data_IF_913080352923
#
_entry.id   IF_913080352923
#
_cell.length_a   1.000
_cell.length_b   1.000
_cell.length_c   1.000
_cell.angle_alpha   90.00
_cell.angle_beta   90.00
_cell.angle_gamma   90.00
#
_symmetry.space_group_name_H-M   'P 1'
#
loop_
_entity.id
_entity.type
_entity.pdbx_description
1 polymer ?
#
# COMPACT_ATOMS: atom_id res chain seq x y z
N UNK A 1 23.50 23.13 39.97
CA UNK A 1 22.91 21.42 40.26
C UNK A 1 22.80 21.28 38.61
N UNK A 2 23.16 21.43 37.73
CA UNK A 2 22.89 20.98 36.14
C UNK A 2 22.59 19.86 36.34
N UNK A 3 20.91 19.93 35.73
CA UNK A 3 20.36 18.50 35.28
C UNK A 3 21.20 17.38 34.53
N UNK A 4 21.14 16.53 34.68
CA UNK A 4 21.87 15.57 34.34
C UNK A 4 21.43 15.12 32.79
N UNK A 5 22.05 15.91 31.79
CA UNK A 5 21.79 15.76 30.56
C UNK A 5 21.63 14.41 30.10
N UNK A 6 22.58 13.28 30.31
CA UNK A 6 22.08 11.97 29.59
C UNK A 6 20.91 11.42 30.36
N UNK A 7 20.21 11.71 31.34
CA UNK A 7 18.94 11.29 32.07
C UNK A 7 17.93 11.55 30.77
N UNK A 8 17.97 12.89 30.42
CA UNK A 8 17.19 13.66 29.23
C UNK A 8 17.26 13.10 28.04
N UNK A 9 18.13 12.89 27.47
CA UNK A 9 18.63 12.43 26.51
C UNK A 9 17.51 10.98 26.24
N UNK A 10 17.72 10.54 27.37
CA UNK A 10 17.58 8.92 27.32
C UNK A 10 15.81 8.67 27.14
N UNK A 11 15.32 9.42 27.96
CA UNK A 11 14.03 10.05 28.31
C UNK A 11 13.45 10.34 26.67
N UNK A 12 14.11 11.64 26.20
CA UNK A 12 13.58 11.43 24.82
C UNK A 12 13.68 10.55 23.83
N UNK A 13 15.03 9.55 23.60
CA UNK A 13 14.87 8.48 22.80
C UNK A 13 13.94 7.67 23.36
N UNK A 14 13.68 7.29 24.25
CA UNK A 14 12.67 6.38 24.92
C UNK A 14 10.66 6.53 24.39
N UNK A 15 10.83 8.14 24.75
CA UNK A 15 9.44 8.65 23.70
C UNK A 15 9.41 8.50 22.67
N UNK A 16 10.42 8.85 21.82
CA UNK A 16 10.53 8.31 20.29
C UNK A 16 10.60 7.20 19.70
N UNK A 17 10.82 6.30 20.94
CA UNK A 17 10.67 4.63 19.97
C UNK A 17 9.12 4.27 20.58
N UNK A 18 8.51 5.05 21.68
CA UNK A 18 7.40 4.48 22.13
C UNK A 18 5.96 5.34 20.80
N UNK A 19 6.69 6.44 20.32
CA UNK A 19 5.38 6.90 19.47
C UNK A 19 5.66 6.29 17.82
N UNK A 20 6.66 5.97 17.75
CA UNK A 20 7.38 4.70 16.68
C UNK A 20 6.44 3.42 17.02
N UNK A 21 5.54 3.49 17.82
CA UNK A 21 5.33 1.95 17.96
C UNK A 21 3.81 1.97 18.13
N UNK A 22 3.34 3.01 17.70
CA UNK A 22 1.58 3.59 18.10
C UNK A 22 1.31 3.64 16.55
N UNK A 23 2.31 4.11 15.37
CA UNK A 23 2.02 4.49 14.34
C UNK A 23 1.17 3.58 13.39
N UNK A 24 0.54 3.87 12.63
CA UNK A 24 0.18 2.97 11.64
C UNK A 24 0.66 2.98 10.50
N UNK A 25 1.49 1.81 10.35
CA UNK A 25 2.43 1.23 9.73
C UNK A 25 1.89 0.53 8.10
N UNK A 26 2.67 0.63 6.71
CA UNK A 26 2.65 -0.33 6.19
C UNK A 26 4.06 -0.76 5.76
N UNK A 27 4.06 -2.12 5.84
CA UNK A 27 5.76 -2.66 5.11
C UNK A 27 5.59 -4.01 4.53
N UNK A 28 7.02 -4.16 3.73
CA UNK A 28 6.66 -5.54 3.45
C UNK A 28 8.30 -6.30 3.57
N UNK A 29 8.26 -7.61 3.93
CA UNK A 29 9.58 -8.07 4.64
C UNK A 29 10.39 -8.22 3.17
N UNK A 30 10.24 -7.88 1.87
CA UNK A 30 10.62 -7.72 0.49
C UNK A 30 11.28 -6.69 -0.11
N UNK A 31 10.48 -6.01 0.48
CA UNK A 31 10.74 -3.87 -0.18
C UNK A 31 10.89 -3.11 0.95
N UNK A 32 12.44 -2.57 1.80
CA UNK A 32 13.03 -2.13 2.13
C UNK A 32 12.21 -0.51 2.00
N UNK A 33 11.69 0.96 2.60
CA UNK A 33 10.92 1.79 2.35
C UNK A 33 12.45 2.26 1.56
N UNK A 34 12.05 3.19 0.20
CA UNK A 34 12.91 3.80 -0.31
C UNK A 34 13.98 2.60 -0.95
N UNK A 35 13.38 1.25 -0.83
CA UNK A 35 14.35 0.18 -1.29
C UNK A 35 13.97 -0.21 -2.91
N UNK A 36 15.18 -1.03 -3.26
CA UNK A 36 14.34 -1.95 -4.69
C UNK A 36 13.10 -2.51 -4.76
N UNK A 37 12.10 -2.31 -5.79
CA UNK A 37 11.10 -3.26 -6.04
C UNK A 37 11.96 -4.68 -6.60
N UNK A 38 12.20 -5.57 -6.12
CA UNK A 38 12.16 -6.60 -6.84
C UNK A 38 11.30 -7.16 -8.35
N UNK A 39 12.46 -8.30 -8.61
CA UNK A 39 12.13 -8.11 -10.45
C UNK A 39 11.23 -9.16 -10.43
N UNK A 40 10.76 -9.83 -9.13
CA UNK A 40 9.34 -10.60 -9.22
C UNK A 40 8.21 -10.03 -9.44
N UNK A 41 8.30 -8.90 -8.35
CA UNK A 41 6.95 -8.05 -8.68
C UNK A 41 6.70 -7.50 -10.04
N UNK A 42 7.75 -7.08 -10.43
CA UNK A 42 8.05 -6.41 -12.52
C UNK A 42 7.22 -7.46 -13.11
N UNK A 43 7.11 -6.93 -14.24
CA UNK A 43 7.01 -7.30 -15.10
C UNK A 43 8.10 -7.56 -15.92
N UNK A 44 9.28 -7.22 -15.34
CA UNK A 44 10.77 -7.33 -16.04
C UNK A 44 11.39 -9.27 -15.73
N UNK A 45 10.10 -9.88 -14.52
CA UNK A 45 10.72 -10.91 -14.20
C UNK A 45 11.13 -12.04 -15.09
N UNK A 46 11.36 -13.61 -14.91
CA UNK A 46 11.45 -14.62 -15.92
C UNK A 46 10.69 -15.29 -15.69
N UNK A 47 10.16 -15.93 -16.54
CA UNK A 47 9.31 -17.11 -16.40
C UNK A 47 7.67 -17.07 -15.47
N UNK A 48 7.48 -17.94 -14.54
CA UNK A 48 6.02 -17.63 -13.84
C UNK A 48 7.34 -16.84 -12.57
N UNK A 49 8.19 -16.13 -12.11
CA UNK A 49 8.55 -15.65 -11.71
C UNK A 49 8.72 -13.82 -12.21
N UNK A 50 7.46 -13.70 -12.46
CA UNK A 50 7.28 -11.63 -13.35
C UNK A 50 5.84 -11.75 -12.58
N UNK A 51 5.36 -9.93 -12.33
CA UNK A 51 3.85 -9.88 -12.01
C UNK A 51 3.37 -10.21 -11.07
N UNK A 52 3.90 -10.89 -9.83
CA UNK A 52 3.68 -11.12 -8.55
C UNK A 52 2.82 -9.96 -7.52
N UNK A 53 1.92 -9.83 -7.11
CA UNK A 53 1.87 -8.99 -6.29
C UNK A 53 2.35 -8.57 -4.93
N UNK A 54 3.20 -7.93 -4.15
CA UNK A 54 3.88 -7.88 -3.00
C UNK A 54 3.21 -8.53 -2.03
N UNK A 55 4.25 -9.39 -0.95
CA UNK A 55 3.78 -9.82 0.26
C UNK A 55 3.47 -8.18 1.00
N UNK A 56 2.24 -7.42 1.58
CA UNK A 56 2.54 -6.27 2.57
C UNK A 56 1.88 -6.85 3.57
N UNK A 57 2.13 -5.77 4.75
CA UNK A 57 2.02 -6.33 6.33
C UNK A 57 1.49 -4.75 6.81
N UNK A 58 0.64 -4.88 7.35
CA UNK A 58 0.33 -3.50 8.33
C UNK A 58 0.08 -3.85 9.71
N UNK A 59 0.77 -2.99 10.55
CA UNK A 59 0.61 -2.44 12.05
C UNK A 59 0.08 -1.42 12.39
N UNK A 60 -0.46 -1.11 13.53
CA UNK A 60 -1.37 -0.49 14.66
C UNK A 60 -2.61 0.08 13.71
N UNK A 61 -3.30 -0.31 13.15
CA UNK A 61 -4.77 -0.08 12.25
C UNK A 61 -5.21 0.62 13.57
N UNK A 62 -5.91 1.82 12.97
CA UNK A 62 -6.79 2.56 13.79
C UNK A 62 -7.97 2.17 14.76
N UNK A 63 -7.99 2.95 15.54
CA UNK A 63 -9.18 2.48 16.42
C UNK A 63 -10.81 3.33 15.74
N UNK A 64 -11.67 2.71 15.39
CA UNK A 64 -12.84 2.51 14.45
C UNK A 64 -12.97 2.49 13.23
N UNK A 65 -11.54 1.53 12.94
CA UNK A 65 -11.86 1.31 11.41
C UNK A 65 -12.73 0.20 10.97
N UNK A 66 -13.45 0.24 9.94
CA UNK A 66 -14.18 -0.43 9.28
C UNK A 66 -13.84 -1.46 8.40
N UNK A 67 -12.71 -0.98 7.67
CA UNK A 67 -12.12 -1.52 6.40
C UNK A 67 -11.13 -0.47 5.93
N UNK A 68 -9.90 -1.97 5.51
CA UNK A 68 -8.66 -1.02 4.20
C UNK A 68 -8.64 -1.16 3.21
N UNK A 69 -8.36 0.16 2.64
CA UNK A 69 -8.13 0.39 1.44
C UNK A 69 -6.66 0.79 0.79
N UNK A 70 -6.09 -0.50 -0.17
CA UNK A 70 -4.44 -0.05 -0.60
C UNK A 70 -4.72 0.72 -2.15
N UNK A 71 -3.94 1.11 -2.85
CA UNK A 71 -4.03 2.21 -3.57
C UNK A 71 -1.94 1.84 -4.00
N UNK A 72 -1.39 1.51 -5.24
CA UNK A 72 0.11 1.68 -5.56
C UNK A 72 -0.39 1.92 -6.62
N UNK A 73 0.61 3.32 -6.97
CA UNK A 73 1.01 3.43 -8.34
C UNK A 73 2.55 4.24 -8.25
N UNK A 74 2.90 4.35 -9.58
CA UNK A 74 4.42 5.32 -10.30
C UNK A 74 3.72 6.39 -9.75
N UNK A 75 4.35 7.12 -9.41
CA UNK A 75 4.26 8.93 -8.89
C UNK A 75 5.29 9.16 -9.25
N UNK A 76 6.04 8.74 -10.78
CA UNK A 76 7.23 9.16 -11.65
C UNK A 76 6.84 9.41 -12.73
N UNK A 77 5.82 8.51 -13.03
CA UNK A 77 5.05 7.99 -14.76
C UNK A 77 4.54 9.42 -15.15
N UNK A 78 5.59 9.69 -16.42
CA UNK A 78 5.68 10.78 -17.35
C UNK A 78 4.25 11.01 -17.84
N UNK A 79 3.55 11.83 -18.17
CA UNK A 79 2.59 11.90 -19.34
C UNK A 79 3.12 12.55 -20.62
N UNK A 80 3.19 11.65 -21.64
CA UNK A 80 3.63 12.46 -23.32
C UNK A 80 2.82 13.84 -23.38
N UNK A 81 2.35 14.33 -22.99
CA UNK A 81 1.03 15.56 -23.39
C UNK A 81 1.03 16.21 -22.07
N UNK A 82 1.45 16.01 -20.68
CA UNK A 82 0.97 16.90 -19.94
C UNK A 82 1.63 16.64 -18.51
N UNK A 83 1.29 16.99 -17.35
CA UNK A 83 2.01 16.87 -15.85
C UNK A 83 2.42 15.41 -15.54
N UNK A 84 3.32 15.42 -14.88
CA UNK A 84 3.04 14.06 -14.28
C UNK A 84 1.64 13.65 -13.91
N UNK A 85 1.51 12.46 -14.08
CA UNK A 85 -0.13 11.71 -13.50
C UNK A 85 0.81 10.56 -13.19
N UNK A 86 0.32 10.36 -11.81
CA UNK A 86 0.80 8.74 -11.37
C UNK A 86 -0.53 7.75 -11.90
N UNK A 87 0.64 6.65 -12.41
CA UNK A 87 0.17 5.23 -13.02
C UNK A 87 -0.48 4.57 -12.14
N UNK A 88 -1.33 4.07 -11.81
CA UNK A 88 -2.03 3.04 -10.75
C UNK A 88 -1.12 1.75 -11.65
N UNK A 89 -1.18 0.55 -10.54
CA UNK A 89 -0.60 -0.33 -10.57
C UNK A 89 -1.76 -1.41 -9.99
N UNK A 90 -2.71 -0.95 -8.68
CA UNK A 90 -3.11 -1.90 -7.70
C UNK A 90 -4.14 -0.84 -7.24
N UNK A 91 -5.47 -1.35 -6.85
CA UNK A 91 -6.68 -0.78 -6.07
C UNK A 91 -7.18 -2.17 -5.56
N UNK A 92 -7.02 -2.04 -4.38
CA UNK A 92 -7.60 -3.14 -3.23
C UNK A 92 -8.91 -2.24 -2.01
N UNK A 93 -10.07 -2.87 -2.22
CA UNK A 93 -10.88 -2.44 -1.30
C UNK A 93 -11.55 -3.54 -0.54
N UNK A 94 -12.01 -3.05 0.49
CA UNK A 94 -12.42 -3.67 1.31
C UNK A 94 -11.52 -5.13 2.05
N UNK A 95 -10.34 -4.62 2.55
CA UNK A 95 -9.82 -5.53 3.01
C UNK A 95 -10.18 -5.24 4.70
N UNK A 96 -10.72 -6.65 5.58
CA UNK A 96 -11.11 -6.85 7.17
C UNK A 96 -10.21 -5.88 7.93
N UNK A 97 -9.75 -4.92 8.59
CA UNK A 97 -9.69 -4.66 9.59
C UNK A 97 -8.49 -5.48 10.69
N UNK A 98 -9.03 -6.57 11.05
CA UNK A 98 -8.45 -7.74 11.61
C UNK A 98 -7.31 -8.27 10.58
N UNK A 99 -7.17 -8.27 9.54
CA UNK A 99 -5.96 -9.17 8.71
C UNK A 99 -5.07 -8.43 8.85
N UNK A 100 -3.29 -8.83 9.16
CA UNK A 100 -2.47 -8.21 9.11
C UNK A 100 -1.52 -7.78 7.88
N UNK A 101 -2.19 -8.20 7.00
CA UNK A 101 -1.42 -8.21 5.92
C UNK A 101 -2.24 -8.69 4.61
N UNK A 102 -1.49 -8.51 3.27
CA UNK A 102 -1.82 -9.59 1.92
C UNK A 102 -0.42 -10.32 1.50
N UNK A 103 -0.92 -11.77 1.28
CA UNK A 103 -0.12 -12.93 0.80
C UNK A 103 0.80 -12.43 -0.07
N UNK A 104 2.28 -12.83 -0.04
CA UNK A 104 2.62 -12.90 -1.91
C UNK A 104 1.79 -12.53 -2.78
N UNK A 105 1.61 -12.62 -4.24
CA UNK A 105 0.90 -13.32 -4.91
C UNK A 105 -0.84 -13.47 -4.62
N UNK A 106 -1.34 -12.67 -3.82
CA UNK A 106 -3.03 -12.71 -3.68
C UNK A 106 -3.57 -12.03 -4.91
N UNK A 107 -3.08 -10.80 -5.93
CA UNK A 107 -3.96 -10.42 -6.73
C UNK A 107 -4.08 -11.27 -7.46
N UNK A 108 -5.45 -11.69 -7.98
CA UNK A 108 -6.23 -12.74 -8.78
C UNK A 108 -6.73 -14.31 -8.34
N UNK A 109 -6.68 -14.06 -6.65
CA UNK A 109 -6.89 -15.44 -6.06
C UNK A 109 -7.53 -14.75 -4.74
N UNK A 110 -8.94 -14.15 -4.31
CA UNK A 110 -9.38 -13.27 -3.66
C UNK A 110 -10.14 -14.69 -3.01
N UNK A 111 -10.69 -15.54 -4.31
CA UNK A 111 -11.74 -16.45 -4.32
C UNK A 111 -11.29 -17.58 -4.02
N UNK A 112 -10.37 -17.75 -4.18
CA UNK A 112 -9.49 -19.07 -4.19
C UNK A 112 -8.77 -18.92 -2.60
N UNK A 113 -8.45 -18.10 -1.89
CA UNK A 113 -7.84 -18.06 -0.64
C UNK A 113 -9.07 -17.93 0.49
N UNK A 114 -10.22 -17.40 0.19
CA UNK A 114 -11.35 -17.28 0.70
C UNK A 114 -11.20 -16.90 2.63
N UNK A 115 -11.95 -17.37 3.18
CA UNK A 115 -12.63 -16.85 4.75
C UNK A 115 -12.60 -15.53 4.65
N UNK A 116 -11.79 -14.69 5.15
CA UNK A 116 -11.19 -13.42 6.14
C UNK A 116 -11.16 -12.15 4.75
N UNK A 117 -10.24 -13.03 4.02
CA UNK A 117 -10.06 -12.74 2.57
C UNK A 117 -11.34 -12.13 1.45
N UNK A 118 -12.50 -13.18 1.78
CA UNK A 118 -13.33 -13.26 0.75
C UNK A 118 -13.92 -11.66 0.70
N UNK A 119 -13.88 -10.86 1.45
CA UNK A 119 -14.92 -9.70 1.25
C UNK A 119 -13.97 -8.89 0.31
N UNK A 120 -12.71 -8.74 0.02
CA UNK A 120 -11.47 -8.01 -0.50
C UNK A 120 -12.08 -7.84 -1.87
N UNK A 121 -11.79 -6.92 -2.47
CA UNK A 121 -12.08 -6.55 -4.06
C UNK A 121 -11.20 -5.64 -4.29
N UNK A 122 -10.41 -6.19 -5.76
CA UNK A 122 -9.36 -5.95 -6.36
C UNK A 122 -10.17 -4.94 -7.69
N UNK A 123 -9.71 -3.73 -7.55
CA UNK A 123 -10.48 -2.38 -8.95
C UNK A 123 -9.53 -2.66 -10.26
N UNK A 124 -10.09 -2.06 -10.94
CA UNK A 124 -9.19 -1.84 -12.58
C UNK A 124 -8.23 -0.96 -11.91
N UNK A 125 -6.72 -0.91 -12.73
CA UNK A 125 -4.99 -0.05 -12.60
C UNK A 125 -5.92 0.43 -14.22
N UNK A 126 -4.84 1.21 -14.43
CA UNK A 126 -4.57 1.89 -15.62
C UNK A 126 -4.72 1.38 -16.96
N UNK A 127 -4.59 -0.04 -17.12
CA UNK A 127 -4.82 -1.03 -17.95
C UNK A 127 -6.28 -1.41 -18.20
N UNK A 128 -7.12 -0.81 -17.46
CA UNK A 128 -8.17 -1.47 -17.31
C UNK A 128 -8.87 -2.92 -16.76
N UNK A 129 -7.65 -3.25 -15.98
CA UNK A 129 -7.91 -4.74 -15.96
C UNK A 129 -7.74 -4.61 -14.09
N UNK A 130 -8.41 -5.53 -13.97
CA UNK A 130 -8.68 -5.99 -12.23
C UNK A 130 -6.76 -6.42 -11.52
N UNK A 131 -6.30 -5.50 -10.58
CA UNK A 131 -5.54 -6.33 -9.73
C UNK A 131 -4.20 -5.90 -10.52
N UNK A 132 -3.31 -6.62 -9.72
CA UNK A 132 -1.66 -5.97 -9.65
C UNK A 132 -1.29 -6.29 -11.10
N UNK A 133 -0.59 -4.95 -12.00
CA UNK A 133 -0.20 -5.22 -12.58
C UNK A 133 1.36 -4.75 -12.24
N UNK A 134 2.61 -5.63 -12.07
CA UNK A 134 4.23 -4.97 -12.33
C UNK A 134 4.37 -3.97 -13.30
N UNK A 135 5.43 -2.81 -12.78
CA UNK A 135 6.08 -2.73 -13.47
C UNK A 135 6.79 -3.06 -14.70
N UNK A 136 6.79 -2.16 -15.60
CA UNK A 136 7.79 -2.50 -16.95
C UNK A 136 8.46 -1.12 -17.69
N UNK A 137 9.12 -0.76 -17.24
CA UNK A 137 9.59 0.81 -17.62
C UNK A 137 10.92 0.94 -18.79
N UNK A 138 11.59 1.72 -19.24
CA UNK A 138 12.44 1.74 -20.07
C UNK A 138 13.49 2.06 -19.09
N UNK A 139 13.20 3.04 -18.16
CA UNK A 139 14.27 3.56 -17.06
C UNK A 139 13.85 2.79 -15.86
N UNK A 140 15.38 3.07 -14.99
CA UNK A 140 14.87 2.90 -13.31
C UNK A 140 14.99 4.23 -12.66
N UNK A 141 14.53 3.41 -11.32
CA UNK A 141 14.76 5.13 -10.56
C UNK A 141 13.23 5.80 -10.01
N UNK A 142 12.03 5.58 -10.94
CA UNK A 142 10.69 5.66 -10.80
C UNK A 142 10.12 4.90 -9.68
N UNK A 143 9.60 6.33 -8.45
CA UNK A 143 9.36 5.84 -7.20
C UNK A 143 7.50 5.51 -7.35
N UNK A 144 7.35 4.07 -6.75
CA UNK A 144 6.30 3.11 -6.53
C UNK A 144 5.73 3.34 -5.30
N UNK A 145 4.86 4.59 -4.92
CA UNK A 145 4.15 4.28 -3.34
C UNK A 145 3.09 3.52 -3.56
N UNK A 146 3.04 2.54 -2.08
CA UNK A 146 2.01 1.43 -1.40
C UNK A 146 1.75 2.30 -0.81
N UNK A 147 -0.12 3.05 -0.52
CA UNK A 147 -0.78 3.77 0.12
C UNK A 147 -1.70 2.89 1.03
N UNK A 148 -1.66 2.91 1.95
CA UNK A 148 -2.87 2.28 2.65
C UNK A 148 -3.78 2.52 3.37
N UNK A 149 -4.91 3.31 3.57
CA UNK A 149 -5.90 3.79 4.00
C UNK A 149 -6.81 3.21 5.19
N UNK A 150 -7.10 3.71 6.18
CA UNK A 150 -7.83 3.07 7.05
C UNK A 150 -9.02 4.06 7.01
N UNK A 151 -10.24 3.33 7.05
CA UNK A 151 -11.29 4.33 7.05
C UNK A 151 -12.56 3.52 7.90
N UNK A 152 -13.35 4.71 8.69
CA UNK A 152 -14.34 4.32 9.24
C UNK A 152 -15.86 3.93 8.05
N UNK A 153 -15.56 3.52 6.78
CA UNK A 153 -16.92 3.24 6.07
C UNK A 153 -16.14 2.07 5.54
N UNK A 154 -16.97 1.27 4.92
CA UNK A 154 -17.26 0.66 4.07
C UNK A 154 -17.46 0.52 2.58
N UNK A 155 -16.35 0.27 1.37
CA UNK A 155 -16.47 0.46 0.23
C UNK A 155 -17.76 0.07 -0.58
N UNK A 156 -18.58 1.06 -0.97
CA UNK A 156 -20.22 0.13 -1.88
C UNK A 156 -19.37 1.08 -3.49
N UNK A 157 -18.49 0.59 -3.58
CA UNK A 157 -18.20 1.32 -5.10
C UNK A 157 -19.07 0.66 -6.80
N UNK A 158 -19.69 -0.50 -6.59
CA UNK A 158 -20.43 -1.22 -7.33
C UNK A 158 -19.31 -2.24 -8.11
N UNK A 159 -19.59 -2.34 -9.32
CA UNK A 159 -18.82 -3.28 -10.48
C UNK A 159 -17.57 -2.53 -10.57
N UNK A 160 -16.83 -1.04 -10.69
CA UNK A 160 -16.02 -0.76 -11.30
C UNK A 160 -15.24 -0.27 -10.43
N UNK A 161 -14.60 -0.27 -9.41
CA UNK A 161 -13.66 0.12 -8.24
C UNK A 161 -12.56 0.49 -9.57
N UNK A 162 -12.37 1.95 -9.44
CA UNK A 162 -11.04 2.28 -9.83
C UNK A 162 -10.20 3.16 -8.48
N UNK A 163 -8.73 3.84 -9.09
CA UNK A 163 -8.71 4.61 -8.20
C UNK A 163 -9.25 6.11 -7.74
N UNK A 164 -10.02 6.70 -8.54
CA UNK A 164 -10.42 7.86 -8.86
C UNK A 164 -11.85 7.71 -7.86
N UNK A 165 -12.33 6.45 -8.02
CA UNK A 165 -13.63 6.19 -7.63
C UNK A 165 -13.28 6.03 -5.70
N UNK A 166 -12.34 5.36 -5.44
CA UNK A 166 -12.11 5.13 -4.16
C UNK A 166 -11.76 6.71 -3.81
N UNK A 167 -10.46 7.44 -4.27
CA UNK A 167 -10.17 8.60 -3.29
C UNK A 167 -11.92 9.38 -3.42
N UNK A 168 -13.00 9.64 -4.31
CA UNK A 168 -13.74 10.52 -4.24
C UNK A 168 -14.91 9.98 -3.15
N UNK A 169 -14.98 8.28 -2.66
CA UNK A 169 -15.56 8.21 -1.72
C UNK A 169 -15.31 7.84 -0.49
N UNK A 170 -13.55 7.96 -0.46
CA UNK A 170 -13.23 7.86 0.96
C UNK A 170 -12.85 9.18 1.46
N UNK A 171 -13.38 10.60 0.92
CA UNK A 171 -13.11 12.05 1.25
C UNK A 171 -14.07 12.23 2.55
N UNK A 172 -13.58 12.64 4.03
CA UNK A 172 -14.01 12.79 4.82
C UNK A 172 -14.38 11.64 5.65
N UNK A 173 -13.68 9.79 5.37
CA UNK A 173 -13.78 8.99 5.82
C UNK A 173 -12.50 8.36 6.37
N UNK A 174 -11.59 9.05 5.66
CA UNK A 174 -9.92 8.47 6.33
C UNK A 174 -9.55 9.48 7.89
N UNK A 175 -9.53 7.39 8.71
CA UNK A 175 -8.80 7.92 9.88
C UNK A 175 -7.21 7.92 9.92
N UNK A 176 -6.88 6.99 9.35
CA UNK A 176 -4.90 7.57 8.97
C UNK A 176 -4.61 6.78 7.97
N UNK A 177 -3.20 7.05 7.45
CA UNK A 177 -2.60 6.64 5.91
C UNK A 177 -1.25 5.76 6.60
N UNK A 178 -0.85 5.01 5.75
CA UNK A 178 0.72 4.26 5.97
C UNK A 178 0.88 4.13 4.41
N UNK A 179 2.58 4.59 4.10
CA UNK A 179 3.13 4.64 2.72
C UNK A 179 4.42 3.89 3.17
N UNK A 180 4.67 2.95 2.21
CA UNK A 180 5.72 2.20 1.66
C UNK A 180 5.92 2.91 0.21
N UNK A 181 7.46 3.21 -0.18
CA UNK A 181 7.89 3.50 -1.23
C UNK A 181 8.67 2.81 -1.92
N UNK A 182 8.92 2.18 -3.13
CA UNK A 182 9.62 1.31 -3.63
C UNK A 182 10.23 1.82 -4.74
N UNK A 183 11.60 1.91 -5.30
CA UNK A 183 12.43 2.31 -6.24
C UNK A 183 12.42 0.97 -7.55
N UNK A 184 11.86 1.49 -8.76
CA UNK A 184 12.02 0.42 -9.77
C UNK A 184 13.62 0.40 -10.17
#
# INVERSE_FOLDING_TARGET
MIPDQAAHNKFIAQASIAMASEEFRLVSPEINHQGRLPRKYTNEGQGAKKNISPRLEWYNVPEGTKSLALVVEDIDAPDPSGPIVPWTHWVVVNIPPTLKGLPEGFSGKEEEIGGEYAGIKEGNNDWKVPGWRGPKLPNHGHRFQFKLYALDDEMHLGNKVTKERLLEAIEGHVLGEAVLTAIF
#
